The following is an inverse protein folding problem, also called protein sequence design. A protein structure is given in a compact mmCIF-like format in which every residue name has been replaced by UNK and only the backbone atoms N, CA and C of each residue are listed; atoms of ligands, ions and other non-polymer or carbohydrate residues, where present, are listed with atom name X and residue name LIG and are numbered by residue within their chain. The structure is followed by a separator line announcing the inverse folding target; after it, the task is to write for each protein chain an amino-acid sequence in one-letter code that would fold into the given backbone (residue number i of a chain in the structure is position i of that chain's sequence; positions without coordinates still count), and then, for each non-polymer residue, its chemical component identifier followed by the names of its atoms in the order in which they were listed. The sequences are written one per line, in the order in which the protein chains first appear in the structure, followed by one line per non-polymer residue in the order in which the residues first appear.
data_IF_696709517886
#
_entry.id   IF_696709517886
#
_cell.length_a   1.000
_cell.length_b   1.000
_cell.length_c   1.000
_cell.angle_alpha   90.00
_cell.angle_beta   90.00
_cell.angle_gamma   90.00
#
_symmetry.space_group_name_H-M   'P 1'
#
loop_
_entity.id
_entity.type
_entity.pdbx_description
1 polymer ?
#
# COMPACT_ATOMS: atom_id res chain seq x y z
N UNK A 1 -18.64 23.12 -12.24
CA UNK A 1 -17.73 23.66 -10.70
C UNK A 1 -15.98 23.80 -11.57
N UNK A 2 -15.85 25.39 -11.73
CA UNK A 2 -14.88 25.31 -11.72
C UNK A 2 -13.57 25.69 -10.86
N UNK A 3 -12.51 25.88 -11.03
CA UNK A 3 -11.55 26.15 -10.07
C UNK A 3 -11.85 27.22 -8.80
N UNK A 4 -12.22 28.53 -9.44
CA UNK A 4 -12.96 29.17 -8.31
C UNK A 4 -13.62 29.22 -7.81
N UNK A 5 -14.90 28.49 -8.26
CA UNK A 5 -15.91 28.35 -7.71
C UNK A 5 -15.57 26.49 -6.06
N UNK A 6 -14.96 25.55 -7.16
CA UNK A 6 -14.17 25.19 -5.67
C UNK A 6 -13.71 25.94 -4.18
N UNK A 7 -12.82 26.62 -4.95
CA UNK A 7 -11.84 27.71 -3.75
C UNK A 7 -13.06 28.77 -3.10
N UNK A 8 -14.25 28.98 -3.61
CA UNK A 8 -14.98 29.33 -2.98
C UNK A 8 -15.67 28.59 -2.26
N UNK A 9 -16.28 27.37 -2.57
CA UNK A 9 -16.67 26.31 -1.61
C UNK A 9 -15.51 25.80 -0.18
N UNK A 10 -14.42 25.99 -0.69
CA UNK A 10 -13.41 26.01 0.64
C UNK A 10 -13.41 26.85 1.42
N UNK A 11 -13.15 28.28 0.90
CA UNK A 11 -13.65 29.44 1.62
C UNK A 11 -15.04 29.70 2.32
N UNK A 12 -15.75 29.33 2.01
CA UNK A 12 -17.08 29.25 2.94
C UNK A 12 -16.96 28.00 4.04
N UNK A 13 -16.68 26.80 3.76
CA UNK A 13 -16.39 25.82 4.50
C UNK A 13 -15.46 26.38 5.73
N UNK A 14 -14.23 27.30 5.43
CA UNK A 14 -13.35 27.94 6.21
C UNK A 14 -13.87 28.50 7.49
N UNK A 15 -14.62 29.73 6.71
CA UNK A 15 -15.92 30.66 7.73
C UNK A 15 -16.84 29.68 8.67
N UNK A 16 -17.26 28.61 7.96
CA UNK A 16 -18.05 27.92 8.75
C UNK A 16 -17.42 27.14 10.14
N UNK A 17 -16.48 27.27 10.62
CA UNK A 17 -15.56 26.54 11.50
C UNK A 17 -15.99 25.29 11.93
N UNK A 18 -16.68 24.42 10.61
CA UNK A 18 -17.25 22.76 10.31
C UNK A 18 -16.26 22.34 11.06
N UNK A 19 -14.61 22.55 10.28
CA UNK A 19 -13.35 22.02 11.21
C UNK A 19 -13.19 21.32 12.04
N UNK A 20 -13.65 22.29 13.13
CA UNK A 20 -13.58 22.29 14.60
C UNK A 20 -15.04 21.14 14.86
N UNK A 21 -15.55 20.96 14.29
CA UNK A 21 -16.91 19.96 14.40
C UNK A 21 -16.72 18.76 13.67
N UNK A 22 -15.86 18.26 13.41
CA UNK A 22 -15.51 17.57 12.74
C UNK A 22 -14.37 16.35 13.44
N UNK A 23 -15.21 15.60 14.41
CA UNK A 23 -14.58 14.40 15.66
C UNK A 23 -13.43 13.80 14.26
N UNK A 24 -12.85 13.20 14.95
CA UNK A 24 -11.73 11.93 14.42
C UNK A 24 -12.39 10.87 15.67
N UNK A 25 -12.88 10.11 15.21
CA UNK A 25 -12.59 8.68 15.64
C UNK A 25 -11.39 7.52 16.43
N UNK A 26 -11.33 6.94 16.69
CA UNK A 26 -9.70 5.95 16.80
C UNK A 26 -9.80 5.11 15.47
N UNK A 27 -8.32 4.56 15.05
CA UNK A 27 -8.51 3.81 14.15
C UNK A 27 -9.12 2.43 14.59
N UNK A 28 -9.82 1.93 13.84
CA UNK A 28 -10.44 0.66 14.10
C UNK A 28 -9.24 -1.03 13.72
N UNK A 29 -8.56 -0.33 12.86
CA UNK A 29 -7.57 -1.50 12.19
C UNK A 29 -8.26 -1.90 11.19
N UNK A 30 -9.63 -1.11 10.45
CA UNK A 30 -9.70 -1.79 8.96
C UNK A 30 -9.20 -1.15 8.35
N UNK A 31 -9.12 -1.54 6.99
CA UNK A 31 -8.55 -1.26 5.87
C UNK A 31 -10.09 -1.50 4.50
N UNK A 32 -10.43 -0.76 4.31
CA UNK A 32 -11.54 -1.12 2.90
C UNK A 32 -10.89 -0.29 1.46
N UNK A 33 -10.80 -1.65 0.50
CA UNK A 33 -10.65 -1.25 -0.52
C UNK A 33 -11.85 -1.28 -1.73
N UNK A 34 -11.65 -0.34 -2.84
CA UNK A 34 -12.66 0.14 -3.30
C UNK A 34 -12.40 1.19 -4.67
N UNK A 35 -13.51 1.42 -5.54
CA UNK A 35 -13.74 1.52 -6.62
C UNK A 35 -13.81 3.38 -6.07
N UNK A 36 -13.21 3.98 -6.67
CA UNK A 36 -13.08 5.41 -6.97
C UNK A 36 -14.62 6.33 -7.47
N UNK A 37 -15.65 5.22 -7.93
CA UNK A 37 -16.58 5.76 -8.43
C UNK A 37 -17.01 7.30 -7.87
N UNK A 38 -17.70 8.01 -8.05
CA UNK A 38 -18.15 9.44 -7.56
C UNK A 38 -19.24 8.80 -6.82
N UNK A 39 -20.12 8.12 -7.19
CA UNK A 39 -20.95 7.31 -6.49
C UNK A 39 -20.86 6.54 -5.19
N UNK A 40 -20.01 6.27 -4.82
CA UNK A 40 -19.48 5.67 -3.69
C UNK A 40 -19.07 6.83 -2.53
N UNK A 41 -19.37 7.93 -2.82
CA UNK A 41 -18.95 9.17 -2.28
C UNK A 41 -19.73 9.30 -1.13
N UNK A 42 -19.66 9.41 -0.04
CA UNK A 42 -20.92 9.42 1.15
C UNK A 42 -21.47 8.07 1.35
N UNK A 43 -21.21 7.31 0.24
CA UNK A 43 -22.62 6.32 0.66
C UNK A 43 -21.42 5.01 1.14
N UNK A 44 -20.28 4.70 0.51
CA UNK A 44 -19.66 3.53 1.43
C UNK A 44 -19.36 4.12 2.76
N UNK A 45 -18.62 4.85 2.97
CA UNK A 45 -18.58 5.26 4.44
C UNK A 45 -19.50 5.30 5.45
N UNK A 46 -20.36 6.08 4.80
CA UNK A 46 -21.95 5.81 5.70
C UNK A 46 -22.78 4.08 5.98
N UNK A 47 -22.70 3.10 4.25
CA UNK A 47 -23.39 2.66 5.02
C UNK A 47 -22.40 1.40 5.39
N UNK A 48 -21.20 1.12 5.68
CA UNK A 48 -20.93 0.43 6.32
C UNK A 48 -20.29 0.50 7.97
N UNK A 49 -21.22 2.08 8.12
CA UNK A 49 -20.90 2.23 9.58
C UNK A 49 -19.63 3.21 9.78
N UNK A 50 -18.44 3.45 9.31
CA UNK A 50 -17.74 4.43 9.50
C UNK A 50 -17.62 5.66 9.80
N UNK A 51 -16.79 6.11 10.57
CA UNK A 51 -16.82 6.70 11.26
C UNK A 51 -15.73 8.10 10.68
N UNK A 52 -15.40 9.05 10.37
CA UNK A 52 -14.11 10.06 10.16
C UNK A 52 -13.18 9.49 10.89
N UNK A 53 -12.35 8.55 10.13
CA UNK A 53 -10.84 8.09 10.69
C UNK A 53 -11.43 7.07 11.20
N UNK A 54 -12.24 6.22 11.55
CA UNK A 54 -12.39 4.37 11.66
C UNK A 54 -11.55 3.61 11.12
N UNK A 55 -11.35 3.75 9.56
CA UNK A 55 -11.50 2.71 8.26
C UNK A 55 -9.97 3.62 7.62
N UNK A 56 -9.32 3.18 6.88
CA UNK A 56 -8.65 3.85 5.72
C UNK A 56 -9.02 2.99 4.49
N UNK A 57 -9.23 4.13 3.92
CA UNK A 57 -9.87 4.08 2.11
C UNK A 57 -9.26 3.64 1.34
N UNK A 58 -8.92 2.87 0.31
CA UNK A 58 -7.86 2.97 -0.51
C UNK A 58 -8.55 3.06 -1.73
N UNK A 59 -8.95 3.78 -2.50
CA UNK A 59 -10.05 3.70 -3.68
C UNK A 59 -8.94 3.91 -5.11
N UNK A 60 -9.40 3.05 -6.07
CA UNK A 60 -8.94 2.73 -7.55
C UNK A 60 -9.96 2.17 -8.33
N UNK A 61 -9.74 2.31 -9.59
CA UNK A 61 -10.20 2.52 -10.41
C UNK A 61 -10.72 0.63 -10.82
N UNK A 62 -12.08 0.48 -10.26
CA UNK A 62 -12.53 -0.56 -10.27
C UNK A 62 -12.44 -1.49 -8.84
N UNK A 63 -11.40 -0.96 -8.37
CA UNK A 63 -10.66 -1.48 -7.15
C UNK A 63 -9.77 -3.01 -7.92
N UNK A 64 -9.35 -2.63 -8.71
CA UNK A 64 -8.53 -3.91 -9.66
C UNK A 64 -7.47 -3.70 -9.50
N UNK A 65 -6.76 -4.93 -9.52
CA UNK A 65 -5.06 -5.20 -9.20
C UNK A 65 -4.76 -5.36 -11.06
N UNK A 66 -4.12 -4.80 -10.87
CA UNK A 66 -3.23 -5.20 -12.57
C UNK A 66 -1.40 -5.41 -11.98
N UNK A 67 -1.14 -6.01 -13.32
CA UNK A 67 0.66 -6.67 -13.28
C UNK A 67 1.15 -4.73 -13.68
N UNK A 68 0.69 -3.96 -14.02
CA UNK A 68 1.56 -2.52 -14.13
C UNK A 68 0.97 -1.82 -12.74
N UNK A 69 0.30 -2.19 -11.85
CA UNK A 69 -0.25 -1.57 -10.21
C UNK A 69 0.01 -2.38 -9.40
N UNK A 70 0.62 -1.84 -8.45
CA UNK A 70 1.23 -2.05 -6.75
C UNK A 70 0.70 -1.29 -6.05
N UNK A 71 -0.21 -0.37 -6.36
CA UNK A 71 -0.38 0.69 -5.47
C UNK A 71 -1.46 0.58 -4.22
N UNK A 72 -2.80 -0.68 -4.81
CA UNK A 72 -2.95 -1.57 -3.38
C UNK A 72 -2.35 -2.16 -2.87
N UNK A 73 -1.48 -2.99 -3.18
CA UNK A 73 -0.39 -3.67 -2.38
C UNK A 73 0.75 -2.83 -1.42
N UNK A 74 0.69 -1.97 -1.96
CA UNK A 74 1.95 -0.67 -1.55
C UNK A 74 0.98 -0.58 0.08
N UNK A 75 -0.41 0.19 -0.47
CA UNK A 75 -1.31 0.63 0.46
C UNK A 75 -1.50 -0.01 1.74
N UNK A 76 -1.74 -1.28 1.58
CA UNK A 76 -2.21 -2.46 2.20
C UNK A 76 -0.69 -2.49 3.25
N UNK A 77 0.08 -2.62 2.94
CA UNK A 77 1.61 -2.97 3.27
C UNK A 77 1.59 -1.77 4.31
N UNK A 78 1.46 -0.09 3.95
CA UNK A 78 1.56 0.66 4.87
C UNK A 78 0.28 0.87 5.85
N UNK A 79 -0.90 0.50 5.46
CA UNK A 79 -1.95 0.32 6.53
C UNK A 79 -0.99 -0.86 7.67
N UNK A 80 -0.73 -1.83 7.15
CA UNK A 80 -0.18 -2.87 8.15
C UNK A 80 0.74 -2.63 9.49
N UNK A 81 1.95 -2.45 8.63
CA UNK A 81 3.02 -1.68 9.21
C UNK A 81 3.42 -0.32 10.19
N UNK A 82 2.51 0.40 9.13
CA UNK A 82 2.48 1.51 9.92
C UNK A 82 0.99 2.10 11.07
N UNK A 83 -0.03 1.16 10.62
CA UNK A 83 -1.61 2.10 11.31
C UNK A 83 -1.65 0.24 11.77
N UNK A 84 -1.44 -0.56 11.75
CA UNK A 84 -1.58 -1.54 12.79
C UNK A 84 -2.98 -2.44 12.46
N UNK A 85 -3.32 -1.97 10.74
CA UNK A 85 -4.33 -2.90 10.11
C UNK A 85 -4.47 -4.10 10.40
N UNK A 86 -5.29 -4.79 11.41
CA UNK A 86 -5.76 -6.19 11.69
C UNK A 86 -7.00 -6.74 10.41
N UNK A 87 -7.73 -5.91 9.62
CA UNK A 87 -8.75 -6.53 8.75
C UNK A 87 -8.91 -5.50 7.60
N UNK A 88 -9.25 -6.80 6.55
CA UNK A 88 -9.20 -5.84 5.10
C UNK A 88 -10.86 -6.11 4.58
N UNK A 89 -12.15 -5.25 4.36
CA UNK A 89 -12.70 -4.99 3.43
C UNK A 89 -12.60 -4.58 1.82
N UNK A 90 -12.32 -5.28 1.23
CA UNK A 90 -12.76 -5.86 -0.66
C UNK A 90 -14.13 -5.50 -0.66
N UNK A 91 -14.86 -3.88 -1.12
CA UNK A 91 -15.77 -4.06 -1.43
C UNK A 91 -15.99 -3.75 -3.24
N UNK A 92 -16.49 -4.12 -3.79
CA UNK A 92 -17.11 -4.21 -5.38
C UNK A 92 -18.49 -3.74 -5.53
N UNK A 93 -18.82 -3.24 -6.53
CA UNK A 93 -19.99 -2.59 -6.40
C UNK A 93 -20.82 -3.07 -7.48
N UNK A 94 -22.26 -2.88 -7.98
CA UNK A 94 -23.36 -3.66 -8.63
C UNK A 94 -23.21 -2.59 -10.25
N UNK A 95 -22.64 -1.53 -10.34
CA UNK A 95 -22.76 -0.49 -10.99
C UNK A 95 -21.73 0.14 -11.86
N UNK A 96 -20.13 -0.45 -11.82
CA UNK A 96 -19.04 -0.13 -11.88
C UNK A 96 -18.33 -0.24 -13.63
N UNK A 97 -18.10 1.35 -13.76
CA UNK A 97 -17.98 1.88 -15.23
C UNK A 97 -16.40 0.60 -15.46
N UNK A 98 -15.73 0.25 -14.93
CA UNK A 98 -14.57 -0.40 -15.11
C UNK A 98 -14.90 -1.91 -15.62
N UNK A 99 -16.26 -2.12 -15.20
CA UNK A 99 -16.82 -3.10 -16.57
C UNK A 99 -16.91 -2.64 -17.91
N UNK A 100 -16.29 -2.44 -18.95
CA UNK A 100 -16.34 -1.24 -20.13
C UNK A 100 -15.40 -2.73 -20.85
N UNK A 101 -15.58 -2.33 -22.22
CA UNK A 101 -14.61 -3.33 -23.13
C UNK A 101 -13.92 -2.77 -23.68
N UNK A 102 -12.62 -3.08 -24.31
CA UNK A 102 -11.34 -2.21 -24.74
C UNK A 102 -11.80 -1.14 -26.08
N UNK A 103 -12.73 -1.77 -26.96
CA UNK A 103 -13.05 -1.16 -28.05
C UNK A 103 -13.63 0.42 -27.48
N UNK A 104 -14.04 0.81 -26.64
CA UNK A 104 -14.75 2.15 -26.21
C UNK A 104 -13.90 2.71 -25.68
N UNK A 105 -12.66 2.01 -25.33
CA UNK A 105 -11.64 2.82 -24.40
C UNK A 105 -10.61 3.11 -25.88
N UNK A 106 -10.55 2.71 -26.65
CA UNK A 106 -9.61 2.93 -28.17
C UNK A 106 -10.90 4.14 -28.87
N UNK A 107 -11.65 3.83 -28.75
CA UNK A 107 -12.22 5.09 -29.60
C UNK A 107 -12.19 6.34 -28.76
N UNK A 108 -12.43 6.52 -27.19
CA UNK A 108 -12.64 7.83 -26.51
C UNK A 108 -10.84 7.97 -26.73
N UNK A 109 -9.55 7.28 -26.53
CA UNK A 109 -8.26 7.69 -26.78
C UNK A 109 -7.77 8.39 -28.35
N UNK A 110 -8.43 8.09 -29.54
CA UNK A 110 -8.99 8.57 -30.61
C UNK A 110 -9.43 9.43 -30.62
N UNK A 111 -10.36 9.94 -30.22
CA UNK A 111 -11.16 10.83 -29.86
C UNK A 111 -10.41 12.67 -28.76
N UNK A 112 -9.52 11.81 -28.00
CA UNK A 112 -8.66 12.31 -27.32
C UNK A 112 -7.34 12.73 -28.13
N UNK A 113 -7.18 12.43 -28.93
CA UNK A 113 -5.73 12.26 -29.56
C UNK A 113 -4.76 11.60 -29.40
N UNK A 114 -4.94 10.28 -28.65
CA UNK A 114 -3.76 10.03 -27.65
C UNK A 114 -3.39 8.47 -28.80
N UNK A 115 -1.84 8.28 -29.41
CA UNK A 115 -1.79 7.54 -29.80
C UNK A 115 -1.92 6.10 -29.46
N UNK A 116 -1.53 4.73 -29.78
CA UNK A 116 -2.18 3.38 -29.55
C UNK A 116 -0.76 3.20 -28.55
N UNK A 117 0.21 4.00 -29.71
CA UNK A 117 1.54 3.76 -28.33
C UNK A 117 2.01 4.25 -26.88
N UNK A 118 0.89 4.51 -26.47
CA UNK A 118 1.10 5.55 -25.57
C UNK A 118 0.60 4.38 -24.33
N UNK A 119 0.17 3.53 -24.65
CA UNK A 119 0.01 2.51 -23.66
C UNK A 119 0.31 1.10 -24.24
N UNK A 120 0.61 0.63 -23.20
CA UNK A 120 0.89 -1.15 -23.28
C UNK A 120 -0.25 -1.90 -24.48
N UNK A 121 0.78 -2.72 -25.10
CA UNK A 121 -0.45 -3.82 -25.96
C UNK A 121 -1.22 -4.31 -25.36
N UNK A 122 -1.38 -4.55 -23.92
CA UNK A 122 -2.56 -5.48 -23.08
C UNK A 122 -2.95 -4.11 -22.77
N UNK A 123 -3.90 -3.51 -23.32
CA UNK A 123 -4.92 -2.33 -22.86
C UNK A 123 -5.66 -2.60 -21.70
N UNK A 124 -6.29 -3.91 -21.94
CA UNK A 124 -7.52 -4.64 -20.86
C UNK A 124 -6.58 -4.84 -19.52
N UNK A 125 -5.72 -5.30 -19.66
CA UNK A 125 -4.82 -5.60 -18.24
C UNK A 125 -4.19 -3.99 -17.75
N UNK A 126 -3.67 -3.33 -18.56
CA UNK A 126 -3.36 -1.66 -18.35
C UNK A 126 -4.53 -1.04 -17.78
N UNK A 127 -5.69 -1.14 -17.81
CA UNK A 127 -6.67 -0.34 -17.75
C UNK A 127 -7.27 -0.47 -16.23
N UNK A 128 -7.12 -1.99 -16.48
CA UNK A 128 -7.87 -2.71 -15.00
C UNK A 128 -9.45 -3.06 -15.04
N UNK A 129 -9.96 -3.57 -16.61
CA UNK A 129 -11.16 -3.58 -16.96
C UNK A 129 -11.84 -4.31 -16.05
N UNK A 130 -13.15 -4.78 -15.59
CA UNK A 130 -13.22 -5.81 -14.70
C UNK A 130 -14.35 -6.52 -15.87
N UNK A 131 -14.56 -8.04 -15.87
CA UNK A 131 -15.38 -8.19 -16.30
C UNK A 131 -16.63 -8.44 -15.38
N UNK A 132 -16.28 -9.42 -14.12
CA UNK A 132 -17.47 -9.21 -13.66
C UNK A 132 -17.06 -8.38 -12.33
N UNK A 133 -17.67 -7.48 -11.60
CA UNK A 133 -17.32 -6.96 -9.82
C UNK A 133 -17.14 -8.46 -9.07
N UNK A 134 -17.95 -9.26 -8.80
CA UNK A 134 -17.75 -9.89 -7.89
C UNK A 134 -16.78 -10.69 -8.20
N UNK A 135 -16.62 -11.23 -8.93
CA UNK A 135 -14.96 -12.26 -9.59
C UNK A 135 -14.13 -11.28 -9.53
N UNK A 136 -13.85 -9.73 -9.48
CA UNK A 136 -12.53 -9.14 -9.22
C UNK A 136 -12.44 -9.13 -7.93
N UNK A 137 -13.43 -8.88 -6.94
CA UNK A 137 -13.64 -9.01 -5.36
C UNK A 137 -12.94 -10.31 -5.43
N UNK A 138 -13.22 -11.58 -5.72
CA UNK A 138 -12.90 -12.60 -4.95
C UNK A 138 -11.30 -12.83 -5.17
N UNK A 139 -11.30 -12.41 -6.89
CA UNK A 139 -9.52 -12.20 -7.62
C UNK A 139 -8.48 -11.63 -6.44
N UNK A 140 -9.02 -10.38 -6.25
CA UNK A 140 -8.16 -9.29 -5.41
C UNK A 140 -7.74 -9.88 -3.83
N UNK A 141 -9.43 -10.20 -3.13
CA UNK A 141 -8.94 -11.02 -2.01
C UNK A 141 -8.26 -12.13 -1.88
N UNK A 142 -7.91 -13.17 -3.04
CA UNK A 142 -7.02 -14.02 -3.36
C UNK A 142 -5.23 -13.60 -3.05
N UNK A 143 -5.49 -12.90 -4.49
CA UNK A 143 -4.16 -11.75 -4.51
C UNK A 143 -3.52 -11.26 -2.90
N UNK A 144 -4.29 -10.29 -2.46
CA UNK A 144 -3.28 -9.81 -0.90
C UNK A 144 -3.14 -11.05 0.09
N UNK A 145 -4.54 -11.88 0.18
CA UNK A 145 -4.28 -13.10 0.58
C UNK A 145 -2.80 -13.81 0.58
N UNK A 146 -2.09 -13.86 -1.08
CA UNK A 146 -0.95 -14.40 -1.45
C UNK A 146 0.14 -13.61 -1.34
N UNK A 147 -0.09 -12.26 -0.64
CA UNK A 147 1.15 -11.40 -1.11
C UNK A 147 1.95 -11.85 0.35
N UNK A 148 3.09 -11.63 0.19
CA UNK A 148 4.14 -12.06 1.11
C UNK A 148 4.17 -10.62 2.03
N UNK A 149 3.55 -9.40 1.92
CA UNK A 149 3.46 -8.58 2.78
C UNK A 149 2.17 -8.30 3.40
N UNK A 150 1.30 -9.29 3.36
CA UNK A 150 -0.23 -9.53 4.06
C UNK A 150 -0.14 -10.88 5.11
N UNK A 151 0.30 -10.55 6.36
CA UNK A 151 0.30 -11.52 7.25
C UNK A 151 -0.76 -12.34 7.43
N UNK A 152 -0.53 -13.73 8.11
CA UNK A 152 -2.14 -14.40 7.72
C UNK A 152 -2.69 -14.27 9.23
N UNK A 153 -2.22 -13.97 10.39
CA UNK A 153 -3.28 -12.91 11.42
C UNK A 153 -3.89 -11.50 11.19
N UNK A 154 -3.92 -11.29 9.54
CA UNK A 154 -4.86 -10.11 9.14
C UNK A 154 -5.64 -10.74 8.15
N UNK A 155 -7.01 -10.68 8.90
CA UNK A 155 -8.54 -10.61 8.01
C UNK A 155 -8.83 -10.49 6.60
N UNK A 156 -9.20 -10.71 5.66
CA UNK A 156 -9.93 -10.66 4.41
C UNK A 156 -11.07 -10.83 3.99
N UNK A 157 -12.02 -9.81 4.00
CA UNK A 157 -13.53 -10.34 3.41
C UNK A 157 -13.56 -9.92 2.18
N UNK A 158 -14.66 -10.29 0.98
CA UNK A 158 -14.77 -9.91 -0.06
C UNK A 158 -16.72 -9.32 0.45
N UNK A 159 -16.55 -8.13 -0.08
CA UNK A 159 -18.41 -7.67 -0.60
C UNK A 159 -18.80 -6.89 -1.54
N UNK A 160 -19.94 -7.28 -1.69
CA UNK A 160 -20.89 -5.95 -3.22
C UNK A 160 -21.57 -5.38 -2.17
N UNK A 161 -21.25 -4.35 -2.66
CA UNK A 161 -22.51 -2.43 -2.18
C UNK A 161 -23.19 -2.56 -3.71
N UNK A 162 -24.49 -2.46 -3.77
CA UNK A 162 -25.96 -2.07 -4.43
C UNK A 162 -26.18 -0.80 -4.46
N UNK A 163 -25.35 -0.02 -5.05
CA UNK A 163 -25.16 1.28 -5.17
C UNK A 163 -26.80 1.90 -5.17
N UNK A 164 -27.93 1.42 -5.64
CA UNK A 164 -29.10 2.05 -5.66
C UNK A 164 -29.85 1.70 -4.40
N UNK A 165 -29.26 0.70 -3.40
CA UNK A 165 -29.98 0.50 -1.97
C UNK A 165 -28.82 0.62 -0.92
N UNK A 166 -28.08 0.51 -0.84
CA UNK A 166 -26.80 0.58 -0.41
C UNK A 166 -27.04 -1.03 0.78
N UNK A 167 -27.44 -1.99 0.22
CA UNK A 167 -27.02 -3.26 0.35
C UNK A 167 -25.67 -3.56 0.26
N UNK A 168 -25.27 -3.98 1.41
CA UNK A 168 -24.01 -4.74 1.59
C UNK A 168 -23.99 -6.44 1.36
N UNK A 169 -23.43 -7.27 0.23
CA UNK A 169 -23.70 -8.82 0.70
C UNK A 169 -22.12 -9.08 0.36
N UNK A 170 -22.13 -10.08 1.42
CA UNK A 170 -20.86 -10.47 1.53
C UNK A 170 -21.14 -11.68 0.95
N UNK A 171 -19.66 -11.53 0.49
CA UNK A 171 -19.30 -13.16 -1.13
C UNK A 171 -18.04 -13.88 -0.81
N UNK A 172 -17.22 -13.58 0.46
CA UNK A 172 -16.10 -14.02 0.79
C UNK A 172 -15.71 -13.94 1.30
N UNK A 173 -16.37 -15.03 2.94
CA UNK A 173 -15.53 -15.06 4.32
C UNK A 173 -13.94 -15.05 4.41
N UNK A 174 -13.57 -14.15 5.70
CA UNK A 174 -12.71 -14.70 5.75
C UNK A 174 -11.72 -15.28 5.81
N UNK A 175 -11.08 -15.86 4.43
CA UNK A 175 -10.47 -16.61 4.34
C UNK A 175 -9.09 -16.41 5.14
N UNK A 176 -9.00 -17.74 5.65
CA UNK A 176 -7.83 -18.08 6.87
C UNK A 176 -6.78 -19.05 6.46
N UNK A 177 -5.59 -19.44 6.83
CA UNK A 177 -4.71 -20.43 6.38
C UNK A 177 -5.13 -21.82 5.98
N UNK A 178 -6.17 -22.05 6.48
CA UNK A 178 -6.63 -23.45 6.50
C UNK A 178 -7.59 -23.38 4.82
N UNK A 179 -8.08 -22.61 4.34
CA UNK A 179 -8.56 -22.40 2.97
C UNK A 179 -7.57 -22.88 1.89
N UNK A 180 -6.56 -22.10 1.63
CA UNK A 180 -5.63 -22.05 0.78
C UNK A 180 -5.34 -23.45 0.03
N UNK A 181 -5.32 -24.58 1.54
CA UNK A 181 -4.58 -25.86 1.26
C UNK A 181 -6.08 -27.06 0.72
N UNK A 182 -6.94 -26.38 0.16
CA UNK A 182 -8.38 -27.01 -0.15
C UNK A 182 -7.92 -26.78 -2.13
N UNK A 183 -7.89 -25.60 -2.06
CA UNK A 183 -8.12 -24.91 -3.61
C UNK A 183 -6.72 -24.92 -5.06
N UNK A 184 -6.05 -25.64 -3.92
CA UNK A 184 -4.25 -25.37 -4.99
C UNK A 184 -4.12 -26.43 -5.75
N UNK A 185 -4.90 -27.17 -6.19
CA UNK A 185 -4.66 -28.52 -6.69
C UNK A 185 -5.40 -28.37 -8.37
N UNK A 186 -5.46 -27.11 -8.88
CA UNK A 186 -6.14 -26.60 -9.95
C UNK A 186 -5.63 -25.65 -10.86
N UNK A 187 -4.52 -24.56 -10.25
CA UNK A 187 -4.21 -23.47 -10.61
C UNK A 187 -2.86 -23.33 -11.30
N UNK A 188 -1.98 -24.31 -10.32
CA UNK A 188 -0.43 -24.14 -9.61
C UNK A 188 0.07 -24.76 -11.02
N UNK A 189 -0.17 -24.54 -12.18
CA UNK A 189 0.70 -25.13 -13.41
C UNK A 189 0.66 -23.70 -14.53
N UNK A 190 0.72 -22.55 -14.40
CA UNK A 190 1.26 -21.42 -15.01
C UNK A 190 2.59 -20.63 -14.34
N UNK A 191 3.50 -21.11 -14.87
CA UNK A 191 5.03 -20.88 -14.66
C UNK A 191 5.41 -19.54 -14.07
N UNK A 192 5.55 -19.53 -13.08
CA UNK A 192 6.64 -18.46 -12.21
C UNK A 192 7.80 -19.25 -11.65
N UNK A 193 8.83 -19.60 -12.20
CA UNK A 193 9.90 -19.66 -11.95
C UNK A 193 10.77 -19.13 -11.18
N UNK A 194 10.56 -18.65 -9.49
CA UNK A 194 12.18 -18.50 -8.96
C UNK A 194 13.01 -19.22 -8.72
N UNK A 195 13.82 -19.01 -8.71
CA UNK A 195 14.73 -18.96 -7.60
C UNK A 195 15.99 -18.05 -6.83
N UNK A 196 15.04 -17.62 -5.76
CA UNK A 196 16.39 -17.39 -4.62
C UNK A 196 16.23 -17.36 -3.60
N UNK A 197 16.83 -18.82 -3.03
CA UNK A 197 16.57 -19.20 -1.77
C UNK A 197 17.86 -17.96 -0.49
N UNK A 198 17.09 -17.39 0.30
CA UNK A 198 17.35 -16.78 1.86
C UNK A 198 18.25 -17.72 2.42
N UNK A 199 19.98 -17.94 2.02
CA UNK A 199 20.69 -18.58 3.07
C UNK A 199 20.71 -17.70 4.63
N UNK A 200 20.15 -18.01 5.82
CA UNK A 200 20.54 -17.52 6.97
C UNK A 200 22.15 -17.85 7.26
N UNK A 201 23.50 -17.63 7.34
CA UNK A 201 24.17 -17.59 7.61
C UNK A 201 24.48 -17.04 8.87
N UNK A 202 24.77 -17.85 9.56
CA UNK A 202 25.39 -18.13 11.57
C UNK A 202 26.22 -17.14 11.10
N UNK A 203 26.34 -16.53 12.49
CA UNK A 203 27.61 -15.97 13.17
C UNK A 203 28.92 -16.62 12.69
N UNK A 204 30.57 -16.17 12.63
CA UNK A 204 31.33 -17.00 12.68
C UNK A 204 31.49 -17.56 14.06
N UNK A 205 32.13 -18.54 14.37
CA UNK A 205 33.27 -19.04 15.06
C UNK A 205 34.32 -18.23 15.38
N UNK A 206 34.85 -17.70 16.71
CA UNK A 206 35.86 -17.65 17.41
C UNK A 206 36.80 -18.93 17.92
N UNK A 207 37.62 -19.28 17.43
CA UNK A 207 38.15 -20.52 18.06
C UNK A 207 38.55 -20.10 19.40
N UNK A 208 38.04 -21.46 19.66
CA UNK A 208 39.05 -22.33 20.79
C UNK A 208 38.63 -23.71 21.42
N UNK A 209 39.66 -24.45 20.90
CA UNK A 209 39.29 -25.92 20.88
C UNK A 209 40.38 -26.52 22.20
N UNK A 210 39.39 -26.83 22.90
CA UNK A 210 39.90 -27.96 24.01
C UNK A 210 39.20 -29.10 24.35
N UNK A 211 39.91 -30.45 24.31
CA UNK A 211 39.35 -31.78 23.87
C UNK A 211 38.99 -32.16 25.61
N UNK A 212 37.43 -33.39 25.69
CA UNK A 212 37.60 -34.06 26.78
C UNK A 212 36.27 -35.18 25.88
N UNK A 213 36.81 -36.26 26.55
CA UNK A 213 35.44 -37.93 26.32
C UNK A 213 34.79 -38.05 26.72
N UNK A 214 33.34 -38.71 26.52
CA UNK A 214 32.77 -39.51 27.02
C UNK A 214 31.98 -39.46 28.37
N UNK A 215 30.73 -39.62 28.33
CA UNK A 215 30.32 -40.73 29.76
C UNK A 215 29.85 -39.98 31.05
N UNK A 216 28.71 -39.63 30.84
CA UNK A 216 28.29 -39.96 32.02
C UNK A 216 26.47 -39.22 32.11
N UNK A 217 25.55 -40.36 32.52
CA UNK A 217 24.61 -40.02 32.68
C UNK A 217 23.90 -39.76 34.41
N UNK A 218 23.82 -38.23 34.97
CA UNK A 218 23.09 -37.89 36.09
C UNK A 218 22.16 -36.89 35.95
N UNK A 219 21.20 -36.53 37.45
CA UNK A 219 20.12 -37.74 37.13
C UNK A 219 18.69 -36.22 37.23
N UNK A 220 17.54 -37.13 37.19
CA UNK A 220 16.54 -36.06 37.47
C UNK A 220 16.32 -34.69 38.17
N UNK A 221 16.20 -33.38 38.39
CA UNK A 221 16.11 -32.63 38.66
C UNK A 221 14.58 -31.90 39.64
N UNK A 222 14.26 -32.15 40.35
CA UNK A 222 13.05 -31.39 41.05
C UNK A 222 12.76 -29.93 41.07
N UNK A 223 11.20 -30.02 40.67
CA UNK A 223 10.88 -28.92 40.59
C UNK A 223 10.34 -28.50 41.44
N UNK A 224 11.18 -27.80 42.48
CA UNK A 224 10.68 -27.54 43.99
C UNK A 224 11.29 -26.36 44.23
N UNK A 225 12.55 -25.51 43.50
CA UNK A 225 13.11 -24.39 44.18
C UNK A 225 13.54 -23.01 42.76
N UNK A 226 12.71 -22.66 42.21
CA UNK A 226 12.78 -21.11 42.18
C UNK A 226 11.88 -20.64 41.59
N UNK A 227 11.44 -19.81 42.13
CA UNK A 227 10.39 -18.40 42.44
C UNK A 227 10.90 -17.35 42.22
N UNK A 228 11.07 -16.38 41.55
CA UNK A 228 11.63 -14.84 41.54
C UNK A 228 10.94 -14.31 42.32
N UNK A 229 10.97 -13.47 43.01
CA UNK A 229 9.56 -12.76 43.77
C UNK A 229 9.25 -11.63 42.63
N UNK A 230 7.98 -10.89 43.12
CA UNK A 230 7.54 -10.24 42.25
C UNK A 230 8.63 -9.12 42.05
N UNK A 231 8.60 -8.46 40.88
CA UNK A 231 9.62 -6.63 41.07
C UNK A 231 7.91 -6.24 41.07
N UNK A 232 7.60 -5.47 41.99
CA UNK A 232 6.79 -3.97 41.65
C UNK A 232 6.89 -3.14 40.85
N UNK A 233 6.22 -3.33 39.46
CA UNK A 233 6.42 -2.25 38.26
C UNK A 233 6.10 -0.59 38.75
N UNK A 234 7.11 0.04 39.02
CA UNK A 234 6.18 1.32 39.38
C UNK A 234 6.75 1.81 38.37
N UNK A 235 5.21 2.54 37.24
CA UNK A 235 4.96 3.05 36.58
C UNK A 235 5.49 4.39 36.49
N UNK A 236 6.59 4.62 35.24
CA UNK A 236 7.17 6.09 35.29
C UNK A 236 6.06 7.04 34.82
N UNK A 237 6.00 8.20 35.10
CA UNK A 237 5.42 9.77 35.36
C UNK A 237 5.22 9.97 33.78
N UNK A 238 4.16 10.23 33.27
CA UNK A 238 4.03 10.61 31.41
C UNK A 238 4.89 11.94 31.80
N UNK A 239 6.17 12.12 30.73
CA UNK A 239 6.65 13.23 30.04
C UNK A 239 5.62 14.39 29.77
N UNK A 240 5.74 15.56 30.82
CA UNK A 240 5.06 16.85 30.32
C UNK A 240 5.60 17.25 29.10
N UNK A 241 4.69 17.08 28.08
CA UNK A 241 4.57 17.44 26.84
C UNK A 241 4.36 19.01 26.81
N UNK A 242 5.74 19.94 25.99
CA UNK A 242 6.07 21.28 26.05
C UNK A 242 5.46 21.39 24.59
N UNK A 243 4.57 22.16 24.23
CA UNK A 243 4.35 22.49 22.83
C UNK A 243 5.10 23.17 21.90
N UNK A 244 5.89 23.17 21.22
CA UNK A 244 6.85 24.23 20.44
C UNK A 244 5.76 25.21 20.14
N UNK A 245 6.48 26.31 20.45
CA UNK A 245 6.16 28.14 20.25
C UNK A 245 5.40 28.17 19.09
N UNK A 246 4.20 29.02 19.15
CA UNK A 246 3.33 28.93 17.79
C UNK A 246 4.26 30.40 16.63
N UNK A 247 4.62 29.82 15.18
CA UNK A 247 5.01 30.82 14.19
C UNK A 247 3.84 32.03 14.20
N UNK A 248 4.57 33.34 14.21
CA UNK A 248 4.32 34.05 14.43
C UNK A 248 3.55 34.51 13.04
N UNK A 249 2.32 35.33 12.85
CA UNK A 249 1.72 35.19 11.54
C UNK A 249 2.29 35.52 10.63
N UNK A 250 2.54 34.80 9.04
CA UNK A 250 3.03 35.11 7.84
C UNK A 250 2.21 36.38 7.52
N UNK A 251 2.82 37.38 6.77
CA UNK A 251 2.02 38.73 6.24
C UNK A 251 1.12 38.01 4.97
N UNK A 252 0.09 38.83 5.08
CA UNK A 252 -0.69 38.16 4.13
C UNK A 252 -0.63 38.05 3.00
N UNK A 253 -0.76 37.12 1.91
CA UNK A 253 -0.30 36.94 0.49
C UNK A 253 -1.20 38.25 -0.47
N UNK A 254 -0.54 39.19 -0.86
CA UNK A 254 -0.97 40.13 -1.53
C UNK A 254 -1.10 39.34 -2.85
N UNK A 255 -1.69 38.87 -4.22
CA UNK A 255 -1.75 38.65 -5.16
C UNK A 255 -0.90 39.90 -5.95
N UNK A 256 0.24 39.57 -6.62
CA UNK A 256 0.74 40.34 -7.14
C UNK A 256 0.41 40.26 -8.75
N UNK A 257 0.64 41.54 -9.36
CA UNK A 257 -0.15 41.68 -10.97
C UNK A 257 0.75 40.85 -11.84
N UNK A 258 0.19 40.01 -12.68
CA UNK A 258 0.80 39.24 -13.78
C UNK A 258 2.44 39.77 -14.62
N UNK A 259 3.68 39.46 -14.04
CA UNK A 259 4.49 40.27 -14.95
C UNK A 259 4.45 39.41 -16.02
N UNK A 260 4.74 39.85 -16.86
CA UNK A 260 5.43 39.96 -18.10
C UNK A 260 6.21 38.91 -18.67
N UNK A 261 5.81 37.90 -19.61
CA UNK A 261 6.82 37.07 -19.86
C UNK A 261 7.75 37.38 -21.03
N UNK A 262 8.85 37.59 -20.46
CA UNK A 262 10.43 37.90 -21.06
C UNK A 262 10.82 36.83 -22.05
N UNK A 263 11.10 36.93 -23.63
CA UNK A 263 11.07 36.07 -24.40
C UNK A 263 12.60 34.97 -24.18
N UNK A 264 12.30 34.10 -24.04
CA UNK A 264 13.46 33.32 -23.62
C UNK A 264 14.62 33.35 -24.65
N UNK A 265 16.25 33.25 -23.69
CA UNK A 265 17.19 33.95 -24.48
C UNK A 265 17.38 31.90 -25.06
N UNK A 266 18.29 31.90 -25.99
CA UNK A 266 18.77 31.57 -27.49
C UNK A 266 19.51 30.44 -26.50
N UNK A 267 19.49 28.96 -26.19
CA UNK A 267 20.49 28.23 -25.81
C UNK A 267 21.93 28.17 -26.57
N UNK A 268 22.69 28.79 -25.98
CA UNK A 268 23.86 28.43 -26.38
C UNK A 268 25.09 26.94 -25.44
N UNK A 269 25.71 26.51 -26.29
CA UNK A 269 26.44 24.96 -26.15
C UNK A 269 26.80 25.09 -24.71
N UNK A 270 27.07 24.23 -23.60
CA UNK A 270 27.54 24.97 -22.44
C UNK A 270 29.64 23.58 -22.66
N UNK A 271 30.63 24.12 -22.17
CA UNK A 271 31.56 23.83 -22.65
C UNK A 271 31.55 22.27 -21.26
N UNK A 272 32.22 21.42 -21.71
CA UNK A 272 32.74 20.06 -20.74
C UNK A 272 33.33 20.49 -19.91
N UNK A 273 33.04 19.88 -18.23
CA UNK A 273 34.09 19.79 -17.17
C UNK A 273 34.56 18.19 -17.13
N UNK A 274 35.22 18.37 -16.89
CA UNK A 274 35.74 16.89 -16.36
C UNK A 274 36.00 17.15 -14.99
N UNK A 275 35.33 15.74 -14.43
CA UNK A 275 34.77 15.57 -13.05
C UNK A 275 35.85 14.25 -12.36
N UNK A 276 36.80 13.98 -11.50
CA UNK A 276 37.53 13.38 -10.87
C UNK A 276 36.77 12.21 -9.85
N UNK A 277 37.04 11.56 -9.65
CA UNK A 277 36.02 10.28 -9.18
C UNK A 277 36.03 10.26 -7.49
N UNK A 278 34.94 10.47 -7.50
CA UNK A 278 33.95 10.38 -5.94
C UNK A 278 33.28 8.85 -5.51
N UNK A 279 33.60 8.15 -4.56
CA UNK A 279 32.86 6.50 -4.35
C UNK A 279 31.44 6.33 -4.54
N UNK A 280 31.28 5.96 -5.12
CA UNK A 280 29.47 5.75 -5.80
C UNK A 280 29.59 3.96 -5.38
N UNK A 281 28.60 3.92 -4.74
CA UNK A 281 28.74 2.45 -4.08
C UNK A 281 27.43 1.98 -5.39
N UNK A 282 27.01 2.51 -6.13
CA UNK A 282 26.43 1.81 -7.13
C UNK A 282 27.62 0.95 -8.45
N UNK A 283 28.32 1.97 -8.86
CA UNK A 283 29.23 1.31 -9.01
C UNK A 283 30.10 0.46 -8.55
N UNK A 284 30.36 -0.09 -7.47
CA UNK A 284 30.93 -1.32 -7.04
C UNK A 284 30.36 -2.30 -7.19
N UNK A 285 29.12 -2.46 -7.39
CA UNK A 285 27.90 -3.31 -7.14
C UNK A 285 28.11 -3.38 -8.81
N UNK A 286 27.85 -2.09 -10.02
CA UNK A 286 27.69 -2.61 -11.34
C UNK A 286 29.38 -3.71 -12.04
N UNK A 287 30.47 -3.19 -11.38
CA UNK A 287 31.98 -3.67 -11.22
C UNK A 287 32.07 -5.27 -10.97
N UNK A 288 31.22 -5.58 -10.17
CA UNK A 288 30.94 -6.93 -9.18
C UNK A 288 30.24 -7.61 -10.49
N UNK A 289 28.49 -6.74 -10.97
CA UNK A 289 28.01 -7.66 -12.13
C UNK A 289 29.16 -7.75 -13.25
N UNK A 290 29.78 -7.00 -13.75
CA UNK A 290 30.67 -7.39 -15.16
C UNK A 290 31.47 -8.34 -14.98
N UNK A 291 32.38 -8.51 -13.39
CA UNK A 291 33.29 -9.28 -12.90
C UNK A 291 32.63 -10.83 -13.09
N UNK A 292 30.83 -11.49 -12.86
CA UNK A 292 30.78 -12.07 -12.65
C UNK A 292 30.18 -12.55 -14.10
N UNK A 293 30.14 -11.69 -14.57
CA UNK A 293 29.59 -12.36 -16.67
C UNK A 293 30.42 -12.57 -17.12
N UNK A 294 32.18 -12.58 -16.70
CA UNK A 294 33.18 -13.19 -17.54
C UNK A 294 33.82 -14.51 -17.15
N UNK A 295 33.32 -15.00 -16.02
CA UNK A 295 33.27 -16.20 -15.06
C UNK A 295 32.58 -17.35 -15.95
N UNK A 296 31.50 -17.11 -16.90
CA UNK A 296 30.73 -18.09 -17.67
C UNK A 296 30.70 -17.97 -18.97
N UNK A 297 31.97 -18.12 -19.54
CA UNK A 297 32.24 -18.55 -20.75
C UNK A 297 33.75 -19.65 -20.68
#
# INVERSE_FOLDING_TARGET
MSVNELLDANRKFLDSGRINQLKFKPFSGWVVISCMSEKLADLLEESLGFERGEALFIRTAGAAFTKYDNSIERSVAIAIFKKDAVKIAVVGHSDCSSASDVFSITEAMKKHNIPRSAVPDDVREWMGLISNPEENVRQLVRTLRNSSVVPVSVEIHGFMLDTKTGKLTHIVSAMQEKELKKEDIHIAELEIKSPVAFKADRFEHSSDTTTANFSDTPPAIDISADRPKTAKYTQPKPAQYNPPPVPKPQPRYQPQDPVPLEPKPVQQAKPKISVEASDDPFQEMLDKLKRDRFKKS
#
